data_IF_428857433136
#
_entry.id   IF_428857433136
#
_cell.length_a   1.000
_cell.length_b   1.000
_cell.length_c   1.000
_cell.angle_alpha   90.00
_cell.angle_beta   90.00
_cell.angle_gamma   90.00
#
_symmetry.space_group_name_H-M   'P 1'
#
loop_
_entity.id
_entity.type
_entity.pdbx_description
1 polymer ?
#
# COMPACT_ATOMS: atom_id res chain seq x y z
N UNK A 1 2.69 -10.52 17.00
CA UNK A 1 1.92 -11.40 15.97
C UNK A 1 2.25 -10.24 14.81
N UNK A 2 2.65 -10.75 13.46
CA UNK A 2 2.56 -9.99 12.24
C UNK A 2 1.11 -9.54 11.86
N UNK A 3 0.93 -8.00 11.77
CA UNK A 3 -0.09 -7.34 10.97
C UNK A 3 0.13 -5.92 10.43
N UNK A 4 -0.76 -5.68 9.42
CA UNK A 4 -0.69 -4.36 8.34
C UNK A 4 -2.37 -3.49 8.88
N UNK A 5 -2.51 -2.74 9.40
CA UNK A 5 -3.99 -1.81 9.93
C UNK A 5 -3.53 -0.68 8.34
N UNK A 6 -4.56 -0.23 8.06
CA UNK A 6 -4.52 0.76 7.05
C UNK A 6 -5.97 1.91 7.21
N UNK A 7 -6.04 2.85 8.10
CA UNK A 7 -7.22 2.91 8.47
C UNK A 7 -7.22 4.50 7.92
N UNK A 8 -8.60 5.54 7.75
CA UNK A 8 -8.62 6.89 7.14
C UNK A 8 -9.43 6.92 8.49
N UNK A 9 -8.82 8.38 8.80
CA UNK A 9 -9.14 9.29 10.27
C UNK A 9 -10.25 10.17 9.29
N UNK A 10 -10.51 11.43 10.41
CA UNK A 10 -10.96 12.07 10.09
C UNK A 10 -10.15 13.21 9.72
N UNK A 11 -10.07 14.42 8.80
CA UNK A 11 -9.44 15.42 8.15
C UNK A 11 -8.33 14.45 7.08
N UNK A 12 -8.81 13.43 6.55
CA UNK A 12 -7.87 12.64 5.78
C UNK A 12 -6.87 12.07 5.79
N UNK A 13 -6.81 12.14 6.84
CA UNK A 13 -5.49 11.63 7.74
C UNK A 13 -5.09 10.20 7.19
N UNK A 14 -3.89 9.58 7.49
CA UNK A 14 -4.30 8.26 7.25
C UNK A 14 -3.74 7.27 8.37
N UNK A 15 -3.81 6.42 9.07
CA UNK A 15 -3.27 5.89 9.90
C UNK A 15 -2.75 4.32 9.99
N UNK A 16 -1.33 4.12 9.69
CA UNK A 16 -0.51 3.68 9.07
C UNK A 16 -0.42 2.74 10.58
N UNK A 17 -0.53 1.30 10.90
CA UNK A 17 0.13 0.00 11.77
C UNK A 17 0.68 -1.11 10.72
N UNK A 18 2.13 -1.14 10.99
CA UNK A 18 2.84 -2.26 10.64
C UNK A 18 3.51 -2.59 11.71
N UNK A 19 3.46 -4.14 11.74
CA UNK A 19 4.14 -4.92 12.91
C UNK A 19 4.81 -6.16 12.02
N UNK A 20 6.01 -6.54 12.50
CA UNK A 20 6.21 -7.88 11.42
C UNK A 20 7.83 -7.84 10.88
N UNK A 21 8.19 -8.88 10.40
CA UNK A 21 8.99 -8.99 9.65
C UNK A 21 8.97 -9.02 7.98
N UNK A 22 9.35 -8.04 7.62
CA UNK A 22 8.88 -7.60 5.89
C UNK A 22 8.46 -9.16 5.28
N UNK A 23 9.10 -10.20 5.27
CA UNK A 23 8.87 -11.28 4.61
C UNK A 23 7.44 -11.82 5.13
N UNK A 24 6.75 -11.98 6.30
CA UNK A 24 6.01 -12.08 6.59
C UNK A 24 4.90 -11.20 6.74
N UNK A 25 4.91 -9.43 6.32
CA UNK A 25 4.10 -8.99 5.97
C UNK A 25 4.06 -9.00 4.98
N UNK A 26 4.47 -9.11 3.74
CA UNK A 26 4.92 -9.79 2.39
C UNK A 26 3.69 -10.93 1.94
N UNK A 27 3.80 -11.89 3.07
CA UNK A 27 2.97 -13.28 2.88
C UNK A 27 1.85 -13.06 3.34
N UNK A 28 1.63 -12.06 4.01
CA UNK A 28 0.08 -11.62 4.81
C UNK A 28 -0.66 -10.63 3.45
N UNK A 29 0.15 -9.81 3.12
CA UNK A 29 -0.45 -9.45 1.53
C UNK A 29 -0.48 -10.30 0.37
N UNK A 30 0.13 -11.48 -0.09
CA UNK A 30 -0.07 -12.27 -0.72
C UNK A 30 -1.02 -12.87 -0.64
N UNK A 31 -1.32 -13.40 0.76
CA UNK A 31 -2.44 -14.17 1.28
C UNK A 31 -3.71 -13.27 0.77
N UNK A 32 -3.61 -12.60 1.31
CA UNK A 32 -4.95 -11.27 1.32
C UNK A 32 -5.54 -11.18 -0.14
N UNK A 33 -4.32 -11.28 -1.17
CA UNK A 33 -5.07 -11.04 -2.50
C UNK A 33 -5.25 -12.15 -3.32
N UNK A 34 -4.84 -13.27 -2.77
CA UNK A 34 -5.18 -14.36 -3.10
C UNK A 34 -6.60 -14.91 -2.50
N UNK A 35 -6.97 -14.47 -1.51
CA UNK A 35 -8.07 -15.13 -0.76
C UNK A 35 -9.56 -13.81 -1.26
N UNK A 36 -8.69 -12.50 -1.56
CA UNK A 36 -9.88 -11.44 -2.40
C UNK A 36 -8.72 -10.84 -3.40
N UNK A 37 -9.52 -11.22 -4.34
CA UNK A 37 -8.56 -10.29 -5.62
C UNK A 37 -8.73 -9.29 -5.85
N UNK A 38 -10.06 -8.75 -5.42
CA UNK A 38 -10.67 -7.74 -5.32
C UNK A 38 -9.50 -6.76 -4.45
N UNK A 39 -8.57 -7.58 -3.84
CA UNK A 39 -7.98 -6.58 -2.84
C UNK A 39 -6.66 -6.15 -3.69
N UNK A 40 -6.16 -7.29 -4.54
CA UNK A 40 -5.10 -7.26 -5.31
C UNK A 40 -5.55 -5.84 -6.47
N UNK A 41 -6.79 -5.84 -6.66
CA UNK A 41 -6.93 -4.52 -7.70
C UNK A 41 -6.75 -3.40 -7.28
N UNK A 42 -7.22 -3.32 -5.74
CA UNK A 42 -6.90 -2.29 -4.89
C UNK A 42 -5.23 -1.84 -5.04
N UNK A 43 -5.00 -2.74 -4.57
CA UNK A 43 -3.37 -2.63 -4.21
C UNK A 43 -2.77 -1.91 -5.92
N UNK A 44 -2.63 -2.44 -6.88
CA UNK A 44 -2.83 -1.93 -8.48
C UNK A 44 -3.06 -0.76 -8.79
N UNK A 45 -4.46 -0.24 -8.14
CA UNK A 45 -5.20 1.05 -8.20
C UNK A 45 -4.24 1.71 -7.61
N UNK A 46 -3.92 1.59 -6.49
CA UNK A 46 -3.16 2.51 -5.30
C UNK A 46 -1.50 2.74 -6.28
N UNK A 47 -1.01 2.08 -6.73
CA UNK A 47 0.47 1.95 -7.53
C UNK A 47 0.11 2.80 -8.91
N UNK A 48 -1.00 2.88 -8.80
CA UNK A 48 -0.96 3.42 -10.37
C UNK A 48 -1.15 5.28 -10.49
N UNK A 49 -2.20 5.32 -9.25
CA UNK A 49 -2.09 6.52 -8.97
C UNK A 49 -0.56 7.05 -7.84
N UNK A 50 -0.09 6.32 -7.18
CA UNK A 50 1.12 7.19 -7.23
C UNK A 50 2.36 7.14 -8.26
N UNK A 51 2.33 6.21 -9.31
CA UNK A 51 2.82 6.51 -10.61
C UNK A 51 2.54 8.06 -11.32
N UNK A 52 1.35 7.99 -11.26
CA UNK A 52 0.56 8.83 -12.05
C UNK A 52 0.68 10.63 -11.50
N UNK A 53 1.17 10.50 -9.73
CA UNK A 53 1.38 11.56 -9.37
C UNK A 53 2.93 12.09 -9.95
N UNK A 54 3.74 10.68 -9.46
CA UNK A 54 5.17 11.07 -9.76
C UNK A 54 5.50 11.36 -11.26
N UNK A 55 4.56 10.97 -11.97
CA UNK A 55 4.40 11.82 -13.46
C UNK A 55 4.65 13.01 -13.42
N UNK A 56 3.50 13.59 -12.55
CA UNK A 56 3.24 15.04 -12.35
C UNK A 56 4.30 15.78 -12.23
N UNK A 57 5.56 15.19 -11.63
CA UNK A 57 6.30 16.20 -11.00
C UNK A 57 7.64 15.54 -11.81
N UNK A 58 8.30 15.94 -12.64
CA UNK A 58 9.12 15.00 -13.59
C UNK A 58 10.15 15.57 -12.75
N UNK A 59 10.74 16.69 -11.95
CA UNK A 59 11.87 17.11 -11.50
C UNK A 59 12.18 16.48 -10.68
N UNK A 60 11.68 15.31 -10.41
CA UNK A 60 11.89 14.39 -9.46
C UNK A 60 13.02 14.01 -10.11
N UNK A 61 14.24 13.70 -9.67
CA UNK A 61 15.48 13.51 -9.99
C UNK A 61 16.21 12.49 -9.28
N UNK A 62 16.47 11.33 -9.47
CA UNK A 62 17.39 10.35 -8.77
C UNK A 62 18.56 10.39 -8.68
N UNK A 63 19.31 11.18 -9.15
CA UNK A 63 20.34 11.34 -8.90
C UNK A 63 20.79 12.94 -8.53
#
# INVERSE_FOLDING_TARGET
>A
MAHIIIQEQENRMVRIDIEGEEKVLASIIASAIMKDPHFGILVLSALAVIAEEQTKFPDINPN
#
